data_IF_974584377726
#
_entry.id   IF_974584377726
#
_cell.length_a   1.000
_cell.length_b   1.000
_cell.length_c   1.000
_cell.angle_alpha   90.00
_cell.angle_beta   90.00
_cell.angle_gamma   90.00
#
_symmetry.space_group_name_H-M   'P 1'
#
loop_
_entity.id
_entity.type
_entity.pdbx_description
1 polymer ?
#
# COMPACT_ATOMS: atom_id res chain seq x y z
N UNK A 1 20.60 2.73 -18.71
CA UNK A 1 20.64 3.49 -16.82
C UNK A 1 19.41 4.08 -16.98
N UNK A 2 18.73 5.22 -17.24
CA UNK A 2 17.16 5.86 -17.13
C UNK A 2 16.26 5.11 -16.46
N UNK A 3 15.97 3.76 -17.43
CA UNK A 3 14.36 2.95 -17.10
C UNK A 3 15.01 2.26 -16.04
N UNK A 4 16.20 1.60 -15.71
CA UNK A 4 16.34 0.89 -14.33
C UNK A 4 16.48 1.71 -13.39
N UNK A 5 17.05 2.93 -13.36
CA UNK A 5 17.43 4.08 -12.21
C UNK A 5 15.70 4.45 -11.87
N UNK A 6 15.12 4.39 -13.51
CA UNK A 6 13.33 4.76 -12.69
C UNK A 6 13.08 4.04 -12.01
N UNK A 7 12.94 2.51 -12.68
CA UNK A 7 12.40 1.49 -11.94
C UNK A 7 12.73 0.98 -10.30
N UNK A 8 14.21 1.45 -9.67
CA UNK A 8 14.86 1.12 -8.45
C UNK A 8 14.22 2.20 -7.61
N UNK A 9 14.16 3.15 -8.37
CA UNK A 9 13.19 4.36 -7.33
C UNK A 9 11.87 4.25 -7.38
N UNK A 10 10.89 3.63 -8.38
CA UNK A 10 9.62 3.73 -8.04
C UNK A 10 8.76 3.10 -7.38
N UNK A 11 10.09 1.52 -7.37
CA UNK A 11 9.93 0.35 -6.77
C UNK A 11 10.08 0.66 -4.97
N UNK A 12 11.16 1.23 -4.67
CA UNK A 12 11.45 1.25 -3.78
C UNK A 12 10.60 2.17 -2.75
N UNK A 13 10.14 3.51 -3.62
CA UNK A 13 9.19 4.38 -3.23
C UNK A 13 7.72 3.69 -2.66
N UNK A 14 7.17 2.88 -3.65
CA UNK A 14 5.51 2.30 -3.10
C UNK A 14 5.52 0.97 -2.55
N UNK A 15 7.27 0.55 -2.72
CA UNK A 15 7.20 -0.40 -1.41
C UNK A 15 7.42 0.35 -0.27
N UNK A 16 7.91 1.20 0.13
CA UNK A 16 8.01 1.76 1.34
C UNK A 16 6.44 2.45 1.70
N UNK A 17 5.97 2.99 0.26
CA UNK A 17 4.35 3.13 0.85
C UNK A 17 3.62 2.36 1.35
N UNK A 18 3.56 1.09 0.64
CA UNK A 18 3.01 0.01 1.22
C UNK A 18 2.82 -0.53 2.63
N UNK A 19 4.53 -0.93 2.74
CA UNK A 19 5.31 -0.99 4.39
C UNK A 19 4.52 -0.03 4.79
N UNK A 20 4.77 1.17 5.08
CA UNK A 20 4.06 2.46 5.91
C UNK A 20 2.76 2.60 6.39
N UNK A 21 2.29 2.00 4.70
CA UNK A 21 0.31 1.79 5.41
C UNK A 21 0.24 0.65 5.98
N UNK A 22 0.57 -0.90 5.69
CA UNK A 22 0.43 -2.20 6.68
C UNK A 22 0.50 -1.72 8.24
N UNK A 23 2.13 -0.87 8.37
CA UNK A 23 2.38 -0.34 9.51
C UNK A 23 1.41 0.50 10.46
N UNK A 24 0.69 1.36 9.48
CA UNK A 24 -0.38 2.50 9.90
C UNK A 24 -1.76 1.85 9.97
N UNK A 25 -1.80 1.10 9.66
CA UNK A 25 -2.85 0.16 10.03
C UNK A 25 -2.84 -0.89 11.38
N UNK A 26 -1.65 -1.43 11.42
CA UNK A 26 -0.65 -2.11 12.36
C UNK A 26 -0.86 -0.76 14.23
N UNK A 27 -0.68 0.41 13.93
CA UNK A 27 -0.12 1.56 14.57
C UNK A 27 -1.71 1.55 14.85
N UNK A 28 -2.51 2.06 14.39
CA UNK A 28 -4.13 2.49 14.61
C UNK A 28 -4.51 1.21 15.61
N UNK A 29 -4.86 0.23 15.46
CA UNK A 29 -5.29 -0.92 15.57
C UNK A 29 -4.59 -1.15 17.31
N UNK A 30 -2.93 -0.84 17.82
CA UNK A 30 -2.32 -0.56 18.79
C UNK A 30 -2.87 0.48 19.58
N UNK A 31 -2.69 1.51 19.08
CA UNK A 31 -3.42 3.28 19.87
C UNK A 31 -5.00 2.73 19.83
N UNK A 32 -5.26 2.89 19.30
CA UNK A 32 -6.83 2.95 19.85
C UNK A 32 -7.22 1.51 20.42
N UNK A 33 -6.09 0.40 21.44
CA UNK A 33 -6.28 -0.37 22.51
C UNK A 33 -6.06 0.00 23.30
N UNK A 34 -4.90 1.36 23.78
CA UNK A 34 -4.60 2.10 25.16
C UNK A 34 -5.53 3.50 25.24
N UNK A 35 -6.18 3.85 24.46
CA UNK A 35 -7.14 4.91 24.16
C UNK A 35 -8.36 5.10 24.92
N UNK A 36 -8.98 3.82 25.91
CA UNK A 36 -9.70 3.56 26.47
C UNK A 36 -11.22 4.42 26.42
N UNK A 37 -12.01 3.40 25.28
CA UNK A 37 -13.81 3.29 24.84
C UNK A 37 -13.67 2.01 24.71
N UNK A 38 -13.68 0.73 25.46
CA UNK A 38 -14.08 -0.29 24.61
C UNK A 38 -14.99 -0.32 23.94
N UNK A 39 -16.59 0.29 23.96
CA UNK A 39 -17.36 0.09 22.85
C UNK A 39 -17.22 0.22 21.61
N UNK A 40 -16.44 1.68 21.59
CA UNK A 40 -15.91 2.53 20.02
C UNK A 40 -15.24 1.45 19.47
N UNK A 41 -13.86 1.03 20.33
CA UNK A 41 -12.73 0.52 20.27
C UNK A 41 -13.18 -0.65 19.26
N UNK A 42 -14.46 -1.78 19.88
CA UNK A 42 -15.01 -2.96 19.66
C UNK A 42 -15.74 -2.22 18.11
N UNK A 43 -16.65 -1.42 17.90
CA UNK A 43 -17.44 -1.35 16.98
C UNK A 43 -16.41 -1.03 15.74
N UNK A 44 -15.13 -0.24 15.82
CA UNK A 44 -14.61 0.32 14.58
C UNK A 44 -13.72 -0.99 14.28
N UNK A 45 -12.94 -1.85 15.51
CA UNK A 45 -12.69 -2.97 15.34
C UNK A 45 -13.79 -4.50 14.26
N UNK A 46 -14.94 -4.22 14.82
CA UNK A 46 -15.96 -5.03 14.01
C UNK A 46 -16.62 -4.44 12.93
N UNK A 47 -16.56 -3.28 12.50
CA UNK A 47 -16.29 -2.52 11.26
C UNK A 47 -15.47 -2.80 10.77
N UNK A 48 -14.06 -2.86 10.65
CA UNK A 48 -12.66 -3.20 10.16
C UNK A 48 -12.50 -4.47 9.56
N UNK A 49 -13.15 -5.31 10.46
CA UNK A 49 -12.86 -6.63 10.21
C UNK A 49 -14.07 -7.51 9.32
N UNK A 50 -15.45 -7.01 9.37
CA UNK A 50 -16.33 -6.91 8.62
C UNK A 50 -15.82 -6.34 7.47
N UNK A 51 -14.94 -5.36 7.22
CA UNK A 51 -14.49 -4.84 6.05
C UNK A 51 -13.46 -5.01 5.35
N UNK A 52 -12.70 -6.08 6.01
CA UNK A 52 -11.22 -6.38 5.90
C UNK A 52 -11.24 -6.39 3.92
N UNK A 53 -12.25 -6.45 3.05
CA UNK A 53 -12.27 -6.23 1.91
C UNK A 53 -11.68 -4.72 1.70
N UNK A 54 -12.19 -3.73 2.82
CA UNK A 54 -12.32 -2.46 2.91
C UNK A 54 -10.65 -1.66 3.41
N UNK A 55 -10.23 -2.70 4.06
CA UNK A 55 -8.42 -1.87 4.43
C UNK A 55 -7.67 -2.46 3.18
N UNK A 56 -7.91 -3.77 2.50
CA UNK A 56 -7.15 -4.14 1.29
C UNK A 56 -7.64 -3.32 0.03
N UNK A 57 -8.90 -2.86 -0.04
CA UNK A 57 -8.96 -2.04 -1.28
C UNK A 57 -8.35 -0.73 -0.74
N UNK A 58 -8.72 -0.15 0.21
CA UNK A 58 -7.56 1.25 0.93
C UNK A 58 -6.13 1.08 0.77
N UNK A 59 -5.86 -0.24 0.72
CA UNK A 59 -4.40 -0.63 0.40
C UNK A 59 -3.56 -0.34 -1.04
N UNK A 60 -4.84 -1.25 -1.71
CA UNK A 60 -4.69 -1.17 -3.02
C UNK A 60 -4.88 0.10 -3.73
N UNK A 61 -5.83 1.09 -3.66
CA UNK A 61 -6.00 2.20 -3.48
C UNK A 61 -5.42 3.20 -3.64
N UNK A 62 -4.67 3.26 -2.23
CA UNK A 62 -3.19 4.05 -2.10
C UNK A 62 -2.15 3.68 -2.92
N UNK A 63 -2.07 2.70 -2.73
CA UNK A 63 -0.85 1.79 -4.01
C UNK A 63 -1.19 2.43 -5.53
N UNK A 64 -2.61 2.50 -5.85
CA UNK A 64 -2.59 2.82 -7.19
C UNK A 64 -2.13 3.84 -7.98
N UNK A 65 -3.20 5.06 -6.69
CA UNK A 65 -3.16 5.93 -7.08
C UNK A 65 -1.63 6.97 -6.80
N UNK A 66 -0.96 6.29 -5.66
CA UNK A 66 0.50 6.46 -5.86
C UNK A 66 0.95 6.58 -6.64
N UNK A 67 1.17 5.26 -7.66
CA UNK A 67 1.52 4.85 -8.97
C UNK A 67 1.04 6.09 -10.39
N UNK A 68 0.11 6.67 -10.05
CA UNK A 68 -0.44 7.71 -11.04
C UNK A 68 0.28 8.93 -11.00
N UNK A 69 0.14 9.25 -9.03
CA UNK A 69 0.82 10.53 -8.95
C UNK A 69 2.59 10.79 -9.28
N UNK A 70 3.14 9.11 -9.18
CA UNK A 70 4.51 9.26 -9.30
C UNK A 70 5.19 9.25 -11.07
N UNK A 71 4.05 8.89 -11.61
CA UNK A 71 4.03 9.02 -13.42
C UNK A 71 3.82 10.02 -13.98
N UNK A 72 2.99 10.74 -13.28
CA UNK A 72 2.47 11.91 -14.20
C UNK A 72 3.69 13.38 -13.35
N UNK A 73 3.84 13.09 -11.84
CA UNK A 73 4.49 14.19 -11.40
C UNK A 73 5.88 13.85 -12.17
N UNK A 74 6.51 12.32 -12.47
CA UNK A 74 7.83 12.33 -13.03
C UNK A 74 7.94 12.87 -14.35
N UNK A 75 6.48 12.42 -15.04
CA UNK A 75 6.57 13.27 -16.62
C UNK A 75 6.26 14.65 -16.69
N UNK A 76 6.13 15.36 -15.65
CA UNK A 76 5.67 16.76 -15.77
C UNK A 76 7.30 18.10 -15.27
N UNK A 77 7.92 16.54 -14.65
CA UNK A 77 9.09 17.27 -13.69
C UNK A 77 10.14 17.48 -15.44
N UNK A 78 11.04 17.99 -15.85
CA UNK A 78 12.18 18.46 -16.87
C UNK A 78 13.05 17.64 -16.33
N UNK A 79 13.39 17.31 -14.87
CA UNK A 79 14.56 16.40 -13.96
C UNK A 79 14.32 14.98 -14.39
N UNK A 80 13.16 14.51 -14.27
CA UNK A 80 12.27 13.08 -13.66
C UNK A 80 11.79 12.93 -14.80
N UNK A 81 11.72 13.29 -16.15
CA UNK A 81 10.59 13.12 -17.50
C UNK A 81 11.82 11.98 -18.13
N UNK A 82 12.63 12.03 -18.06
CA UNK A 82 13.53 11.01 -19.05
C UNK A 82 13.40 9.57 -18.50
N UNK A 83 12.84 9.60 -17.05
CA UNK A 83 13.14 8.24 -16.47
C UNK A 83 11.44 7.35 -15.58
N UNK A 84 10.38 8.29 -15.86
CA UNK A 84 9.14 8.31 -15.71
C UNK A 84 8.40 7.34 -16.21
N UNK A 85 8.77 6.53 -17.26
CA UNK A 85 8.50 5.45 -17.70
C UNK A 85 9.07 3.92 -16.57
N UNK A 86 10.10 4.38 -16.15
CA UNK A 86 10.60 3.48 -14.84
C UNK A 86 9.89 3.36 -13.95
N UNK A 87 9.86 4.98 -13.76
CA UNK A 87 9.55 4.73 -11.98
C UNK A 87 7.82 4.44 -12.21
N UNK A 88 6.97 4.20 -12.99
CA UNK A 88 5.70 4.16 -12.87
C UNK A 88 5.65 2.69 -12.94
N UNK A 89 6.64 1.89 -13.54
CA UNK A 89 6.62 0.65 -13.97
C UNK A 89 6.97 -0.11 -12.56
N UNK A 90 8.23 0.85 -11.49
CA UNK A 90 8.85 0.74 -10.97
C UNK A 90 7.30 0.69 -9.65
N UNK A 91 6.59 1.39 -9.54
CA UNK A 91 5.83 1.69 -8.78
C UNK A 91 4.88 0.72 -8.87
N UNK A 92 4.36 0.56 -9.90
CA UNK A 92 3.34 -0.96 -10.38
C UNK A 92 3.66 -2.01 -9.38
N UNK A 93 5.00 -2.19 -9.75
CA UNK A 93 5.22 -3.38 -9.46
C UNK A 93 4.89 -3.93 -7.47
N UNK A 94 5.55 -3.18 -7.15
CA UNK A 94 4.85 -3.66 -5.27
C UNK A 94 3.54 -3.76 -5.28
N UNK A 95 2.93 -3.23 -5.63
CA UNK A 95 1.04 -3.21 -6.02
C UNK A 95 0.59 -4.30 -6.29
N UNK A 96 0.75 -4.78 -7.29
CA UNK A 96 0.74 -6.31 -7.44
C UNK A 96 1.38 -7.55 -6.32
N UNK A 97 2.17 -7.02 -5.70
CA UNK A 97 2.13 -8.29 -4.33
C UNK A 97 1.13 -8.08 -3.44
N UNK A 98 0.72 -7.21 -3.20
CA UNK A 98 -0.66 -7.14 -2.34
C UNK A 98 -1.66 -8.20 -2.45
N UNK A 99 -2.49 -8.28 -3.42
CA UNK A 99 -3.36 -9.31 -3.68
C UNK A 99 -2.78 -10.48 -3.42
N UNK A 100 -1.57 -10.84 -4.51
CA UNK A 100 -0.88 -12.41 -3.95
C UNK A 100 -0.46 -12.59 -2.53
N UNK A 101 -0.48 -11.69 -1.69
CA UNK A 101 0.36 -11.63 -0.02
C UNK A 101 -1.19 -12.32 0.47
N UNK A 102 -1.90 -11.21 0.76
CA UNK A 102 -3.38 -11.29 1.13
C UNK A 102 -3.74 -12.69 0.66
N UNK A 103 -3.41 -13.26 -0.99
CA UNK A 103 -4.06 -14.56 -1.31
C UNK A 103 -3.49 -15.82 -0.31
N UNK A 104 -2.35 -15.82 -0.40
CA UNK A 104 -0.89 -16.53 0.74
C UNK A 104 -2.09 -16.37 2.28
N UNK A 105 -2.22 -15.36 2.36
CA UNK A 105 -2.80 -15.38 3.96
C UNK A 105 -3.86 -16.01 4.11
N UNK A 106 -4.58 -15.67 3.22
CA UNK A 106 -6.47 -16.32 3.18
C UNK A 106 -6.20 -17.98 3.03
N UNK A 107 -5.55 -18.51 1.99
CA UNK A 107 -5.32 -19.94 2.44
C UNK A 107 -4.58 -20.54 3.22
N UNK A 108 -3.53 -20.23 4.25
CA UNK A 108 -2.89 -20.29 5.63
C UNK A 108 -4.27 -20.23 6.68
N UNK A 109 -4.73 -19.76 6.63
CA UNK A 109 -6.18 -19.67 7.71
C UNK A 109 -6.90 -20.66 7.39
N UNK A 110 -7.49 -21.24 6.16
CA UNK A 110 -7.97 -22.29 6.08
C UNK A 110 -7.46 -23.66 6.35
N UNK A 111 -6.26 -24.41 6.52
CA UNK A 111 -5.70 -25.37 6.80
C UNK A 111 -5.42 -25.81 8.40
N UNK A 112 -6.38 -24.34 9.24
CA UNK A 112 -5.98 -24.87 10.93
C UNK A 112 -7.56 -24.90 10.91
#
# INVERSE_FOLDING_TARGET
>A
MALFDGFIFGFFDNFLLILGTYFGVTVEYRLHRLTHDYKTARKLRDFLRKNSKGVLGGLIGAGLSHVVSNGFGAFLDPTLNHMYVGIAIGTLVPVLFIPIIEALKSRRSSST
#
